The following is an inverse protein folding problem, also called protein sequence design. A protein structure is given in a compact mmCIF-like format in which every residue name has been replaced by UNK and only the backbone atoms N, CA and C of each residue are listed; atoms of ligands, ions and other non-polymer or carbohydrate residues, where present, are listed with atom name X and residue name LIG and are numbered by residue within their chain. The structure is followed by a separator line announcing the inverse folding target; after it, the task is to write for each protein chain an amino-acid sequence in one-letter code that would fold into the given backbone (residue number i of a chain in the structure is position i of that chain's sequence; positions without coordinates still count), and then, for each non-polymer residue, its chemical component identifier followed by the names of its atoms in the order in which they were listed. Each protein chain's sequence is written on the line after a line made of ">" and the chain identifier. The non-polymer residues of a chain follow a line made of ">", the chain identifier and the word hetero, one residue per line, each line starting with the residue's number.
data_IF_970744613409
#
_entry.id   IF_970744613409
#
_cell.length_a   1.000
_cell.length_b   1.000
_cell.length_c   1.000
_cell.angle_alpha   90.00
_cell.angle_beta   90.00
_cell.angle_gamma   90.00
#
_symmetry.space_group_name_H-M   'P 1'
#
loop_
_entity.id
_entity.type
_entity.pdbx_description
1 polymer ?
#
# COMPACT_ATOMS: atom_id res chain seq x y z
N UNK A 1 -54.87 1.29 -2.48
CA UNK A 1 -55.61 2.07 -1.71
C UNK A 1 -54.96 3.46 -1.75
N UNK A 2 -55.18 4.52 -2.08
CA UNK A 2 -54.46 5.63 -1.98
C UNK A 2 -54.33 6.43 -0.76
N UNK A 3 -53.13 7.29 -0.48
CA UNK A 3 -52.82 8.46 -0.05
C UNK A 3 -51.72 9.09 0.02
N UNK A 4 -51.40 10.10 -0.91
CA UNK A 4 -50.71 11.16 -1.28
C UNK A 4 -51.12 12.04 0.12
N UNK A 5 -49.76 12.35 0.49
CA UNK A 5 -49.90 14.25 1.14
C UNK A 5 -48.45 14.98 0.65
N UNK A 6 -48.63 16.17 -0.42
CA UNK A 6 -47.90 16.87 -0.27
C UNK A 6 -47.70 18.26 0.55
N UNK A 7 -47.36 19.09 0.88
CA UNK A 7 -47.26 20.38 1.77
C UNK A 7 -45.95 21.06 1.13
N UNK A 8 -46.51 22.22 0.80
CA UNK A 8 -45.54 23.17 0.03
C UNK A 8 -44.98 24.38 0.74
N UNK A 9 -44.36 24.89 0.87
CA UNK A 9 -43.32 26.46 0.96
C UNK A 9 -43.17 27.24 1.29
N UNK A 10 -42.23 27.63 2.34
CA UNK A 10 -42.19 29.61 2.37
C UNK A 10 -40.97 29.77 2.30
N UNK A 11 -40.80 30.79 1.52
CA UNK A 11 -39.32 31.15 1.32
C UNK A 11 -39.65 32.94 2.09
N UNK A 12 -38.84 33.55 2.95
CA UNK A 12 -38.22 34.79 3.49
C UNK A 12 -37.17 35.39 3.03
N UNK A 13 -37.59 36.28 2.36
CA UNK A 13 -35.79 37.28 1.71
C UNK A 13 -36.32 38.47 3.04
N UNK A 14 -34.72 38.39 3.52
CA UNK A 14 -34.89 39.91 4.12
C UNK A 14 -33.22 40.54 3.40
N UNK A 15 -33.41 41.44 2.53
CA UNK A 15 -31.86 42.03 2.18
C UNK A 15 -32.04 43.46 3.27
N UNK A 16 -30.63 44.07 3.80
CA UNK A 16 -30.81 45.49 4.67
C UNK A 16 -29.47 45.89 4.07
N UNK A 17 -29.17 46.86 3.03
CA UNK A 17 -27.98 47.16 3.03
C UNK A 17 -28.09 48.79 3.36
N UNK A 18 -26.62 49.44 3.99
CA UNK A 18 -26.49 50.48 4.19
C UNK A 18 -25.00 50.96 4.82
N UNK A 19 -23.79 51.23 3.71
CA UNK A 19 -23.68 52.57 2.99
C UNK A 19 -23.38 53.79 4.57
N UNK A 20 -21.94 53.93 4.19
CA UNK A 20 -21.28 55.05 4.66
C UNK A 20 -20.04 55.21 4.32
N UNK A 21 -19.24 55.94 3.33
CA UNK A 21 -18.92 57.09 3.14
C UNK A 21 -18.01 57.74 3.84
N UNK A 22 -16.47 57.85 4.19
CA UNK A 22 -15.92 59.23 3.61
C UNK A 22 -14.68 59.45 3.82
N UNK A 23 -13.92 59.74 3.05
CA UNK A 23 -13.12 60.96 2.42
C UNK A 23 -11.83 61.34 3.83
N UNK A 24 -10.92 61.77 3.25
CA UNK A 24 -10.28 62.28 2.22
C UNK A 24 -8.78 62.77 2.49
N UNK A 25 -8.05 62.80 1.06
CA UNK A 25 -7.46 63.82 1.00
C UNK A 25 -6.10 63.60 1.36
N UNK A 26 -5.03 64.29 0.89
CA UNK A 26 -4.20 65.39 0.03
C UNK A 26 -2.43 65.19 -0.60
N UNK A 27 -2.16 64.70 -1.97
CA UNK A 27 -1.14 65.53 -2.00
C UNK A 27 0.04 66.00 -1.73
N UNK A 28 1.05 66.07 -1.96
CA UNK A 28 1.67 66.37 -3.58
C UNK A 28 3.41 66.47 -3.60
N UNK A 29 3.70 65.89 -4.21
CA UNK A 29 4.70 66.57 -5.51
C UNK A 29 6.21 66.89 -5.32
N UNK A 30 7.10 66.73 -5.30
CA UNK A 30 8.00 67.07 -6.20
C UNK A 30 9.39 66.50 -6.68
N UNK A 31 9.90 65.69 -7.30
CA UNK A 31 10.62 66.33 -8.69
C UNK A 31 12.39 66.38 -7.90
N UNK A 32 12.93 65.50 -8.91
CA UNK A 32 14.53 65.41 -9.49
C UNK A 32 15.71 66.15 -8.75
N UNK A 33 16.73 65.15 -9.16
CA UNK A 33 17.82 65.03 -10.27
C UNK A 33 18.77 64.74 -10.07
N UNK A 34 19.69 64.26 -11.27
CA UNK A 34 20.53 63.43 -11.26
C UNK A 34 21.67 63.31 -11.36
N UNK A 35 22.75 62.89 -10.79
CA UNK A 35 24.12 62.64 -11.12
C UNK A 35 24.66 61.71 -11.15
N UNK A 36 25.35 61.37 -11.86
CA UNK A 36 25.88 59.99 -12.54
C UNK A 36 27.28 59.95 -11.51
N UNK A 37 28.03 58.98 -11.79
CA UNK A 37 29.50 58.49 -11.40
C UNK A 37 30.16 57.30 -11.33
N UNK A 38 30.39 56.62 -11.84
CA UNK A 38 31.34 55.30 -12.15
C UNK A 38 32.09 54.94 -10.86
N UNK A 39 32.12 53.86 -11.54
CA UNK A 39 33.27 52.64 -11.11
C UNK A 39 33.15 52.31 -9.52
N UNK A 40 33.59 50.44 -10.00
CA UNK A 40 34.40 49.89 -9.71
C UNK A 40 33.55 48.26 -9.37
N UNK A 41 34.25 47.43 -9.85
CA UNK A 41 33.91 46.12 -9.74
C UNK A 41 34.89 45.46 -8.64
N UNK A 42 34.13 44.14 -8.08
CA UNK A 42 34.83 43.99 -7.27
C UNK A 42 34.27 42.13 -6.42
N UNK A 43 34.35 41.83 -7.80
CA UNK A 43 33.59 40.17 -7.84
C UNK A 43 34.25 39.71 -6.13
N UNK A 44 32.86 39.27 -6.00
CA UNK A 44 32.95 38.02 -4.82
C UNK A 44 31.90 37.90 -4.52
N UNK A 45 31.59 36.90 -5.32
CA UNK A 45 30.58 35.14 -5.27
C UNK A 45 30.56 34.71 -3.85
N UNK A 46 29.51 35.79 -3.33
CA UNK A 46 29.26 34.82 -1.92
C UNK A 46 28.70 33.54 -2.58
N UNK A 47 28.32 32.51 -2.12
CA UNK A 47 27.63 31.59 -2.58
C UNK A 47 26.58 31.88 -1.30
N UNK A 48 25.06 32.39 -2.30
CA UNK A 48 23.93 32.04 -1.18
C UNK A 48 23.87 30.66 -0.67
N UNK A 49 23.92 30.42 0.33
CA UNK A 49 23.66 29.04 0.77
C UNK A 49 22.22 29.49 1.36
N UNK A 50 20.99 29.29 -0.42
CA UNK A 50 19.81 29.54 -0.22
C UNK A 50 19.04 28.59 1.42
N UNK A 51 18.55 29.41 1.97
CA UNK A 51 17.47 28.57 2.91
C UNK A 51 16.83 27.75 2.07
N UNK A 52 16.57 26.62 1.60
CA UNK A 52 15.75 25.93 0.60
C UNK A 52 14.39 26.19 1.59
N UNK A 53 13.35 26.71 1.35
CA UNK A 53 12.16 26.37 1.63
C UNK A 53 11.74 25.04 1.74
N UNK A 54 11.35 24.64 2.73
CA UNK A 54 10.83 23.59 2.90
C UNK A 54 9.88 22.93 2.37
N UNK A 55 10.11 21.87 0.76
CA UNK A 55 8.95 20.94 0.34
C UNK A 55 7.86 20.39 1.05
N UNK A 56 6.87 20.15 0.41
CA UNK A 56 6.05 18.88 0.60
C UNK A 56 6.08 17.46 0.48
N UNK A 57 6.36 16.72 0.82
CA UNK A 57 6.10 15.28 -0.36
C UNK A 57 5.20 14.86 0.53
N UNK A 58 3.82 14.37 -0.53
CA UNK A 58 2.39 13.54 0.03
C UNK A 58 3.05 11.96 -0.08
N UNK A 59 2.66 11.18 0.37
CA UNK A 59 2.43 9.91 0.97
C UNK A 59 1.39 9.51 0.87
N UNK A 60 0.65 8.83 -0.31
CA UNK A 60 -0.77 8.48 -0.92
C UNK A 60 -0.72 7.19 -0.58
N UNK A 61 -1.63 6.57 0.23
CA UNK A 61 -1.71 5.17 0.63
C UNK A 61 -3.07 4.60 0.38
N UNK A 62 -3.29 3.26 0.11
CA UNK A 62 -4.58 3.22 -0.44
C UNK A 62 -5.72 2.28 0.83
N UNK A 63 -4.41 1.73 1.96
CA UNK A 63 -5.37 1.55 3.09
C UNK A 63 -4.64 1.91 4.26
N UNK A 64 -4.87 2.81 5.00
CA UNK A 64 -4.00 3.90 6.05
C UNK A 64 -4.14 3.39 7.43
N UNK A 65 -5.36 2.33 7.48
CA UNK A 65 -5.25 1.67 8.70
C UNK A 65 -4.82 0.61 8.59
N UNK A 66 -3.86 -0.14 7.88
CA UNK A 66 -3.39 -1.59 7.33
C UNK A 66 -2.09 -1.53 7.69
N UNK A 67 -1.42 -2.52 9.10
CA UNK A 67 -0.02 -1.80 9.36
C UNK A 67 1.28 -2.26 8.37
N UNK A 68 0.48 -3.05 7.29
CA UNK A 68 1.72 -2.66 6.03
C UNK A 68 2.01 -1.63 5.82
N UNK A 69 1.18 -0.47 5.11
CA UNK A 69 0.71 1.00 4.40
C UNK A 69 1.47 2.00 5.98
N UNK A 70 1.17 1.59 7.50
CA UNK A 70 1.78 2.26 8.41
C UNK A 70 3.42 2.51 8.83
N UNK A 71 3.79 0.94 8.33
CA UNK A 71 4.99 1.08 7.93
C UNK A 71 6.10 1.45 7.48
N UNK A 72 5.52 1.22 5.96
CA UNK A 72 6.16 1.78 4.85
C UNK A 72 5.87 3.44 5.07
N UNK A 73 4.84 3.75 5.50
CA UNK A 73 4.70 5.17 5.42
C UNK A 73 5.22 6.07 6.24
N UNK A 74 5.95 5.09 7.18
CA UNK A 74 6.90 5.59 8.75
C UNK A 74 8.04 6.04 8.40
N UNK A 75 8.46 4.82 7.79
CA UNK A 75 10.19 4.81 6.84
C UNK A 75 9.75 6.13 5.56
N UNK A 76 8.58 5.85 4.54
CA UNK A 76 8.77 6.68 3.80
C UNK A 76 8.89 8.49 4.27
N UNK A 77 8.05 8.97 5.60
CA UNK A 77 8.14 9.91 6.21
C UNK A 77 9.44 10.19 6.64
N UNK A 78 10.16 9.34 7.42
CA UNK A 78 11.67 9.61 8.12
C UNK A 78 12.62 9.87 6.97
N UNK A 79 12.34 9.59 6.01
CA UNK A 79 13.47 9.17 5.02
C UNK A 79 13.51 10.60 4.45
N UNK A 80 11.80 11.36 4.34
CA UNK A 80 11.71 12.81 3.61
C UNK A 80 12.13 13.73 4.49
N UNK A 81 11.69 13.42 6.16
CA UNK A 81 12.34 14.47 6.93
C UNK A 81 14.11 14.39 7.25
N UNK A 82 14.52 13.43 6.90
CA UNK A 82 16.00 13.34 6.76
C UNK A 82 16.18 14.33 5.40
N UNK A 83 15.88 14.29 4.66
CA UNK A 83 16.36 15.10 3.31
C UNK A 83 15.38 16.60 3.75
N UNK A 84 14.96 17.32 4.37
CA UNK A 84 14.41 18.42 5.65
C UNK A 84 13.08 18.74 4.54
N UNK A 85 12.37 17.94 4.17
CA UNK A 85 11.48 18.71 4.38
C UNK A 85 10.08 17.48 5.05
N UNK A 86 9.18 18.52 4.56
CA UNK A 86 7.66 17.77 5.38
C UNK A 86 7.38 16.44 4.88
N UNK A 87 6.21 15.69 5.19
CA UNK A 87 5.70 14.51 4.87
C UNK A 87 4.35 14.54 5.44
N UNK A 88 3.18 13.94 4.84
CA UNK A 88 1.79 14.34 4.43
C UNK A 88 1.34 13.23 4.16
N UNK A 89 0.98 12.27 5.26
CA UNK A 89 0.58 10.85 5.08
C UNK A 89 -0.98 10.91 4.22
N UNK A 90 -1.68 10.25 3.88
CA UNK A 90 -3.05 10.50 3.13
C UNK A 90 -3.51 9.06 3.24
N UNK A 91 -4.56 8.63 3.63
CA UNK A 91 -5.38 7.31 3.69
C UNK A 91 -6.81 7.54 2.64
N UNK A 92 -6.12 6.49 1.53
CA UNK A 92 -7.24 6.33 0.67
C UNK A 92 -8.38 5.70 0.98
N UNK A 93 -8.38 5.01 1.91
CA UNK A 93 -9.31 3.92 2.23
C UNK A 93 -10.09 3.34 1.21
N UNK A 94 -9.01 2.19 0.62
CA UNK A 94 -9.62 1.49 -0.58
C UNK A 94 -10.61 2.17 -1.79
N UNK A 95 -10.64 3.55 -1.65
CA UNK A 95 -11.59 4.24 -2.79
C UNK A 95 -10.14 5.10 -3.79
N UNK A 96 -10.84 4.93 -4.90
CA UNK A 96 -10.30 5.39 -5.90
C UNK A 96 -11.11 7.03 -5.90
N UNK A 97 -11.57 7.20 -5.60
CA UNK A 97 -12.83 8.40 -5.45
C UNK A 97 -11.44 9.24 -4.63
N UNK A 98 -11.40 9.21 -2.83
CA UNK A 98 -10.67 9.51 -2.38
C UNK A 98 -9.19 9.31 -2.84
N UNK A 99 -8.94 8.95 -3.97
CA UNK A 99 -7.40 8.28 -4.26
C UNK A 99 -7.29 9.59 -4.90
N UNK A 100 -8.24 9.75 -5.89
CA UNK A 100 -7.65 10.87 -6.79
C UNK A 100 -7.92 12.24 -6.23
N UNK A 101 -9.03 12.51 -5.56
CA UNK A 101 -9.08 13.63 -4.30
C UNK A 101 -7.55 13.82 -3.77
N UNK A 102 -7.17 13.01 -3.13
CA UNK A 102 -5.80 13.06 -2.65
C UNK A 102 -4.32 13.64 -3.63
N UNK A 103 -4.72 13.40 -4.48
CA UNK A 103 -4.23 13.29 -5.90
C UNK A 103 -4.18 14.95 -6.28
N UNK A 104 -5.42 15.60 -6.64
CA UNK A 104 -5.71 16.71 -6.67
C UNK A 104 -5.35 17.57 -5.52
N UNK A 105 -5.99 17.81 -3.81
CA UNK A 105 -5.02 18.25 -3.25
C UNK A 105 -3.32 18.57 -2.75
N UNK A 106 -2.91 16.77 -3.44
CA UNK A 106 -0.87 17.30 -3.34
C UNK A 106 -0.78 18.32 -4.21
N UNK A 107 -1.87 18.15 -5.50
CA UNK A 107 -1.27 19.77 -7.05
C UNK A 107 -1.53 20.55 -6.10
N UNK A 108 -3.07 20.58 -5.25
CA UNK A 108 -3.65 22.21 -5.72
C UNK A 108 -2.66 23.02 -4.12
N UNK A 109 -1.28 22.01 -3.12
CA UNK A 109 -1.15 22.45 -2.66
C UNK A 109 0.55 22.56 -3.45
N UNK A 110 0.72 22.46 -4.31
CA UNK A 110 2.50 22.12 -4.75
C UNK A 110 3.27 21.37 -4.09
N UNK A 111 2.70 20.02 -3.88
CA UNK A 111 3.57 19.12 -3.49
C UNK A 111 5.49 19.27 -4.02
N UNK A 112 6.07 19.25 -3.76
CA UNK A 112 7.09 18.98 -4.32
C UNK A 112 7.52 17.60 -5.07
N UNK A 113 6.96 16.63 -4.18
CA UNK A 113 6.26 15.13 -5.08
C UNK A 113 5.02 14.53 -4.37
N UNK A 114 5.07 13.13 -5.14
CA UNK A 114 4.22 11.95 -4.16
C UNK A 114 4.69 10.47 -4.15
N UNK A 115 4.91 10.19 -3.44
CA UNK A 115 4.75 8.32 -3.45
C UNK A 115 3.44 7.81 -3.19
N UNK A 116 3.35 7.04 -3.61
CA UNK A 116 1.66 6.75 -4.07
C UNK A 116 1.73 4.88 -3.94
N UNK A 117 0.50 4.38 -3.39
CA UNK A 117 0.21 3.01 -3.35
C UNK A 117 -1.26 2.88 -3.64
N UNK A 118 -1.57 2.79 -4.73
CA UNK A 118 -2.36 2.73 -5.67
C UNK A 118 -3.72 2.00 -5.24
N UNK A 119 -5.31 2.08 -5.07
CA UNK A 119 -6.43 1.09 -4.55
C UNK A 119 -6.58 0.22 -5.84
N UNK A 120 -7.03 0.87 -7.25
CA UNK A 120 -6.94 0.43 -8.03
C UNK A 120 -6.14 1.09 -9.09
N UNK A 121 -5.46 -0.18 -10.36
CA UNK A 121 -4.30 0.25 -10.95
C UNK A 121 -5.44 0.74 -12.18
N UNK A 122 -6.35 0.59 -12.45
CA UNK A 122 -7.17 1.27 -13.50
C UNK A 122 -7.10 2.83 -13.48
N UNK A 123 -6.63 3.24 -12.43
CA UNK A 123 -6.71 4.74 -12.13
C UNK A 123 -5.34 5.01 -11.92
N UNK A 124 -4.66 4.56 -12.82
CA UNK A 124 -3.02 4.76 -13.27
C UNK A 124 -2.31 5.57 -13.99
N UNK A 125 -3.49 5.82 -15.20
CA UNK A 125 -3.01 6.58 -16.23
C UNK A 125 -3.45 8.20 -15.37
N UNK A 126 -4.89 8.11 -15.16
CA UNK A 126 -5.08 9.43 -14.18
C UNK A 126 -4.56 9.97 -13.49
N UNK A 127 -4.27 9.25 -12.59
CA UNK A 127 -3.00 9.62 -12.11
C UNK A 127 -1.70 10.45 -12.29
N UNK A 128 -1.19 9.59 -12.94
CA UNK A 128 -0.11 10.19 -13.68
C UNK A 128 -0.07 11.60 -14.82
N UNK A 129 -1.47 11.49 -15.28
CA UNK A 129 -1.56 12.42 -16.38
C UNK A 129 -1.57 13.88 -15.38
N UNK A 130 -2.34 14.08 -13.83
CA UNK A 130 -2.86 14.62 -13.11
C UNK A 130 -1.42 15.05 -12.66
N UNK A 131 -0.33 14.53 -12.85
CA UNK A 131 0.78 14.42 -11.66
C UNK A 131 1.67 15.34 -12.91
N UNK A 132 1.57 14.71 -13.69
CA UNK A 132 2.13 15.09 -15.21
C UNK A 132 2.16 16.43 -15.57
N UNK A 133 0.81 16.86 -15.81
CA UNK A 133 0.31 18.21 -16.61
C UNK A 133 0.47 19.36 -15.17
N UNK A 134 0.65 18.98 -13.91
CA UNK A 134 0.87 19.73 -13.08
C UNK A 134 2.71 19.57 -12.45
N UNK A 135 3.33 19.63 -13.29
CA UNK A 135 4.74 19.36 -12.96
C UNK A 135 5.47 18.41 -11.70
N UNK A 136 4.34 17.62 -11.01
CA UNK A 136 4.69 16.97 -10.01
C UNK A 136 5.19 15.84 -10.32
N UNK A 137 6.57 15.62 -9.69
CA UNK A 137 6.93 14.10 -9.74
C UNK A 137 5.99 13.04 -8.97
N UNK A 138 5.95 12.00 -9.37
CA UNK A 138 5.25 10.76 -9.00
C UNK A 138 5.87 9.56 -9.58
N UNK A 139 6.55 8.42 -7.92
CA UNK A 139 6.86 7.39 -8.08
C UNK A 139 5.85 6.66 -6.84
N UNK A 140 5.72 5.24 -7.84
CA UNK A 140 4.68 4.12 -7.28
C UNK A 140 5.38 3.80 -6.33
N UNK A 141 5.05 3.00 -5.07
CA UNK A 141 5.03 2.27 -3.95
C UNK A 141 4.34 1.07 -3.78
N UNK A 142 5.05 -0.17 -3.50
CA UNK A 142 4.23 -1.05 -3.29
C UNK A 142 3.69 -1.80 -4.39
N UNK A 143 2.44 -0.96 -5.18
CA UNK A 143 1.80 -1.48 -6.25
C UNK A 143 1.82 -0.13 -7.52
N UNK A 144 2.39 -0.92 -8.91
CA UNK A 144 2.84 -0.64 -9.70
C UNK A 144 1.25 0.31 -10.69
N UNK A 145 1.89 1.86 -10.50
CA UNK A 145 1.31 2.90 -12.05
C UNK A 145 0.99 2.02 -13.12
N UNK A 146 0.35 1.56 -13.92
CA UNK A 146 0.42 0.81 -15.11
C UNK A 146 -0.74 1.55 -15.73
N UNK A 147 -0.64 1.01 -17.28
CA UNK A 147 -1.53 1.18 -18.65
C UNK A 147 -2.42 0.03 -18.77
N UNK A 148 -3.32 0.08 -19.14
CA UNK A 148 -4.33 -0.99 -19.83
C UNK A 148 -3.56 -2.25 -20.11
N UNK A 149 -2.05 -2.09 -20.81
CA UNK A 149 -0.96 -3.00 -21.28
C UNK A 149 -0.37 -3.45 -20.08
N UNK A 150 -0.14 -3.13 -18.78
CA UNK A 150 0.51 -3.66 -17.70
C UNK A 150 1.76 -2.93 -17.76
N UNK A 151 1.86 -2.11 -18.72
CA UNK A 151 3.88 -1.32 -18.25
C UNK A 151 3.67 -0.37 -17.40
N UNK A 152 4.66 -0.22 -17.13
CA UNK A 152 4.46 0.59 -15.61
C UNK A 152 4.56 2.18 -16.58
N UNK A 153 4.31 3.06 -15.93
CA UNK A 153 4.18 4.01 -16.66
C UNK A 153 4.59 5.68 -15.71
N UNK A 154 4.86 5.36 -14.46
CA UNK A 154 5.73 5.99 -13.14
C UNK A 154 7.00 4.93 -12.74
N UNK A 155 8.05 5.65 -12.08
CA UNK A 155 8.84 4.61 -11.55
C UNK A 155 8.33 3.87 -10.14
N UNK A 156 8.51 2.59 -9.85
CA UNK A 156 8.05 2.06 -9.16
C UNK A 156 8.69 1.04 -8.05
N UNK A 157 8.79 1.42 -6.52
CA UNK A 157 9.32 0.74 -5.99
C UNK A 157 8.47 -0.34 -5.09
N UNK A 158 9.04 -1.70 -5.21
CA UNK A 158 7.82 -2.81 -4.30
C UNK A 158 8.19 -4.15 -4.62
N UNK A 159 6.91 -4.64 -4.54
CA UNK A 159 7.20 -6.49 -4.27
C UNK A 159 6.69 -6.72 -5.83
N UNK A 160 7.42 -7.86 -6.62
CA UNK A 160 6.94 -8.92 -7.49
C UNK A 160 5.52 -9.59 -6.82
N UNK A 161 4.43 -9.47 -7.43
CA UNK A 161 3.42 -10.04 -6.48
C UNK A 161 3.26 -11.78 -6.80
N UNK A 162 3.65 -11.89 -7.90
CA UNK A 162 3.27 -13.33 -8.32
C UNK A 162 4.72 -13.90 -8.05
N UNK A 163 5.76 -13.41 -8.00
CA UNK A 163 7.11 -14.21 -7.24
C UNK A 163 6.92 -14.52 -5.70
N UNK A 164 6.48 -13.47 -4.58
CA UNK A 164 6.18 -13.53 -3.29
C UNK A 164 5.17 -14.61 -3.28
N UNK A 165 4.30 -14.74 -4.65
CA UNK A 165 2.70 -15.85 -4.31
C UNK A 165 3.60 -17.44 -4.78
N UNK A 166 4.47 -17.27 -5.30
CA UNK A 166 5.23 -18.40 -6.26
C UNK A 166 5.95 -18.57 -5.07
N UNK A 167 6.89 -18.01 -4.03
CA UNK A 167 7.18 -18.72 -2.95
C UNK A 167 6.04 -18.94 -1.97
N UNK A 168 5.33 -18.59 -1.36
CA UNK A 168 4.51 -19.14 -0.83
C UNK A 168 3.84 -20.73 -1.07
N UNK A 169 3.87 -21.05 -2.81
CA UNK A 169 3.02 -21.98 -3.09
C UNK A 169 4.19 -23.09 -2.87
N UNK A 170 5.28 -22.59 -3.52
CA UNK A 170 6.97 -23.37 -3.14
C UNK A 170 7.02 -23.85 -1.94
N UNK A 171 7.00 -23.08 -1.00
CA UNK A 171 7.00 -23.66 0.35
C UNK A 171 5.72 -24.58 1.36
N UNK A 172 4.20 -24.20 0.66
CA UNK A 172 3.74 -24.89 1.44
C UNK A 172 3.37 -26.24 0.27
N UNK A 173 3.82 -26.09 -0.84
CA UNK A 173 4.15 -27.60 -1.69
C UNK A 173 5.20 -28.53 -1.17
N UNK A 174 6.24 -27.83 -0.60
CA UNK A 174 7.01 -28.74 0.23
C UNK A 174 7.38 -28.97 1.47
N UNK A 175 6.08 -28.69 2.22
CA UNK A 175 5.61 -28.63 3.46
C UNK A 175 4.01 -29.91 3.21
N UNK A 176 3.47 -29.75 2.26
CA UNK A 176 2.96 -30.97 2.03
C UNK A 176 3.16 -32.08 1.68
N UNK A 177 4.26 -32.54 1.12
CA UNK A 177 5.14 -33.39 1.30
C UNK A 177 5.85 -33.75 2.08
N UNK A 178 6.58 -33.08 2.98
CA UNK A 178 7.18 -33.69 4.19
C UNK A 178 6.15 -33.79 4.81
N UNK A 179 5.05 -33.92 5.34
CA UNK A 179 4.20 -33.93 6.37
C UNK A 179 2.77 -35.02 5.45
N UNK A 180 3.36 -36.00 4.13
CA UNK A 180 2.34 -36.67 3.74
C UNK A 180 0.95 -36.23 3.55
N UNK A 181 0.91 -34.85 3.21
CA UNK A 181 -0.71 -34.18 3.14
C UNK A 181 -1.09 -34.50 1.25
N UNK A 182 -0.21 -34.55 0.59
CA UNK A 182 -0.47 -35.11 -0.58
C UNK A 182 -1.40 -36.28 -0.92
N UNK A 183 -1.14 -37.56 -0.37
CA UNK A 183 -1.91 -38.71 -0.24
C UNK A 183 -2.68 -38.49 0.91
N UNK A 184 -2.72 -37.52 1.64
CA UNK A 184 -3.84 -37.66 2.87
C UNK A 184 -5.20 -37.09 2.21
N UNK A 185 -6.27 -37.80 1.98
CA UNK A 185 -7.66 -37.44 1.38
C UNK A 185 -8.57 -36.71 2.34
N UNK A 186 -8.26 -36.62 3.44
CA UNK A 186 -8.31 -35.34 4.39
C UNK A 186 -7.84 -33.94 4.60
N UNK A 187 -6.80 -34.17 3.46
CA UNK A 187 -5.95 -32.55 3.37
C UNK A 187 -7.13 -31.67 2.36
N UNK A 188 -6.89 -30.33 2.38
CA UNK A 188 -7.08 -29.05 1.51
C UNK A 188 -6.33 -28.06 1.72
N UNK A 189 -6.17 -27.41 0.38
CA UNK A 189 -5.37 -26.17 0.17
C UNK A 189 -7.01 -25.06 0.07
N UNK A 190 -6.79 -24.07 1.02
CA UNK A 190 -7.21 -22.36 0.89
C UNK A 190 -6.32 -21.87 0.41
N UNK A 191 -6.86 -20.64 -0.92
CA UNK A 191 -6.08 -19.67 -0.94
C UNK A 191 -7.07 -18.76 -0.76
N UNK A 192 -6.69 -17.65 -0.21
CA UNK A 192 -7.67 -16.49 0.29
C UNK A 192 -7.47 -15.46 -0.77
N UNK A 193 -8.56 -14.58 -1.90
CA UNK A 193 -8.43 -14.37 -3.12
C UNK A 193 -8.79 -12.74 -2.73
N UNK A 194 -8.31 -11.70 -3.50
CA UNK A 194 -8.55 -10.26 -3.41
C UNK A 194 -8.81 -10.23 -4.88
N UNK A 195 -10.01 -10.79 -5.24
CA UNK A 195 -10.46 -10.46 -6.55
C UNK A 195 -10.36 -9.07 -7.01
N UNK A 196 -10.70 -8.20 -6.26
CA UNK A 196 -11.32 -6.49 -6.98
C UNK A 196 -10.14 -5.59 -6.44
N UNK A 197 -8.89 -6.02 -6.37
CA UNK A 197 -7.51 -5.65 -5.94
C UNK A 197 -6.63 -6.19 -7.28
N UNK A 198 -6.31 -5.53 -8.38
CA UNK A 198 -5.92 -6.26 -9.16
C UNK A 198 -4.28 -6.39 -9.30
N UNK A 199 -3.77 -5.31 -8.22
CA UNK A 199 -1.99 -6.09 -7.48
C UNK A 199 -2.20 -7.20 -6.47
N UNK A 200 -3.18 -7.45 -6.21
CA UNK A 200 -3.31 -9.06 -5.01
C UNK A 200 -3.51 -9.95 -6.34
N UNK A 201 -4.26 -9.88 -7.29
CA UNK A 201 -4.31 -11.36 -8.45
C UNK A 201 -3.59 -12.14 -8.21
N UNK A 202 -2.24 -11.65 -8.90
CA UNK A 202 -1.01 -12.43 -9.16
C UNK A 202 -0.48 -12.95 -8.14
N UNK A 203 -0.59 -12.53 -6.94
CA UNK A 203 -0.35 -13.30 -5.68
C UNK A 203 -0.79 -14.87 -5.67
N UNK A 204 -1.75 -14.70 -5.15
CA UNK A 204 -2.93 -16.04 -5.82
C UNK A 204 -2.74 -17.19 -7.13
N UNK A 205 -2.26 -16.10 -7.89
CA UNK A 205 -2.22 -17.25 -9.27
C UNK A 205 -0.59 -17.97 -8.84
N UNK A 206 0.14 -16.97 -8.65
CA UNK A 206 1.74 -17.87 -7.64
C UNK A 206 1.45 -18.72 -6.64
N UNK A 207 0.70 -18.56 -6.08
CA UNK A 207 0.24 -19.49 -4.86
C UNK A 207 -0.05 -20.54 -5.74
N UNK A 208 -1.08 -20.70 -6.21
CA UNK A 208 -1.59 -21.90 -7.49
C UNK A 208 -1.34 -22.44 -8.19
N UNK A 209 -0.13 -21.90 -8.88
CA UNK A 209 0.70 -22.13 -9.73
C UNK A 209 1.91 -22.91 -9.16
N UNK A 210 2.41 -22.59 -8.27
CA UNK A 210 3.65 -23.18 -7.88
C UNK A 210 3.18 -24.12 -6.79
N UNK A 211 2.15 -24.20 -6.13
CA UNK A 211 1.87 -25.38 -5.63
C UNK A 211 1.64 -26.50 -6.05
N UNK A 212 0.83 -26.68 -7.43
CA UNK A 212 0.15 -27.36 -8.16
C UNK A 212 1.45 -28.00 -9.09
N UNK A 213 2.20 -27.27 -9.38
CA UNK A 213 3.77 -27.58 -10.29
C UNK A 213 3.92 -28.71 -9.22
N UNK A 214 4.82 -28.04 -7.99
CA UNK A 214 5.07 -28.69 -6.97
C UNK A 214 4.73 -29.88 -6.37
N UNK A 215 3.08 -30.24 -6.46
CA UNK A 215 2.22 -31.07 -6.06
C UNK A 215 1.50 -31.68 -7.23
N UNK A 216 2.11 -32.14 -7.69
CA UNK A 216 1.12 -32.72 -9.30
C UNK A 216 0.16 -33.61 -9.57
N UNK A 217 0.21 -34.37 -7.95
CA UNK A 217 -0.60 -35.71 -7.41
C UNK A 217 -1.98 -35.19 -6.64
N UNK A 218 -1.51 -33.75 -6.43
CA UNK A 218 -2.62 -33.00 -5.53
C UNK A 218 -4.00 -33.17 -6.38
N UNK A 219 -4.89 -33.74 -5.38
CA UNK A 219 -6.06 -33.27 -6.33
C UNK A 219 -6.97 -31.88 -6.11
N UNK A 220 -7.39 -31.19 -7.46
CA UNK A 220 -7.32 -29.51 -8.02
C UNK A 220 -8.81 -29.59 -6.94
N UNK A 221 -9.57 -30.32 -7.17
CA UNK A 221 -10.96 -30.60 -6.22
C UNK A 221 -10.75 -30.40 -4.55
N UNK A 222 -9.54 -30.22 -4.10
CA UNK A 222 -9.30 -30.05 -2.78
C UNK A 222 -8.72 -28.98 -2.25
N UNK A 223 -8.26 -28.29 -3.46
CA UNK A 223 -8.22 -26.51 -3.26
C UNK A 223 -9.18 -25.73 -4.11
N UNK A 224 -8.86 -24.55 -2.80
CA UNK A 224 -10.56 -24.06 -2.76
C UNK A 224 -9.46 -22.72 -3.14
N UNK A 225 -10.41 -21.50 -3.54
CA UNK A 225 -10.63 -20.43 -3.50
C UNK A 225 -11.52 -19.67 -2.89
N UNK A 226 -11.12 -18.44 -1.93
CA UNK A 226 -12.52 -17.82 -1.43
C UNK A 226 -11.88 -16.17 -1.50
N UNK A 227 -12.38 -15.13 -2.25
CA UNK A 227 -12.81 -14.00 -1.96
C UNK A 227 -12.95 -13.13 -0.69
N UNK A 228 -12.10 -12.03 -0.59
CA UNK A 228 -12.67 -10.94 0.55
C UNK A 228 -12.02 -9.47 0.63
N UNK A 229 -12.19 -9.15 1.44
CA UNK A 229 -12.04 -7.29 0.82
C UNK A 229 -10.83 -6.94 1.58
N UNK A 230 -9.79 -7.64 2.05
CA UNK A 230 -8.63 -7.69 2.35
C UNK A 230 -8.23 -7.35 4.38
N UNK A 231 -9.53 -7.51 4.81
CA UNK A 231 -9.52 -6.90 6.16
C UNK A 231 -9.12 -8.63 7.00
N UNK A 232 -8.69 -8.85 8.07
CA UNK A 232 -9.12 -9.81 8.85
C UNK A 232 -10.36 -10.12 9.45
N UNK A 233 -11.22 -9.36 9.64
CA UNK A 233 -12.34 -10.33 10.00
C UNK A 233 -12.84 -10.96 8.65
N UNK A 234 -13.10 -10.00 7.86
CA UNK A 234 -13.62 -10.62 6.19
C UNK A 234 -12.36 -12.11 5.85
N UNK A 235 -11.24 -12.32 6.10
CA UNK A 235 -10.76 -13.27 6.02
C UNK A 235 -11.15 -14.39 6.37
N UNK A 236 -11.42 -14.10 7.71
CA UNK A 236 -11.68 -15.09 8.79
C UNK A 236 -13.18 -15.55 8.42
N UNK A 237 -14.10 -14.30 7.94
CA UNK A 237 -15.62 -14.88 7.52
C UNK A 237 -15.27 -16.21 6.29
N UNK A 238 -14.24 -15.56 5.31
CA UNK A 238 -13.99 -16.06 3.83
C UNK A 238 -13.50 -17.91 4.47
N UNK A 239 -12.61 -17.90 4.84
CA UNK A 239 -12.13 -19.19 5.47
C UNK A 239 -13.34 -20.23 6.13
N UNK A 240 -13.83 -19.27 7.27
CA UNK A 240 -14.89 -19.97 8.57
C UNK A 240 -16.27 -20.57 7.29
N UNK A 241 -16.06 -20.13 6.03
CA UNK A 241 -17.07 -20.62 5.01
C UNK A 241 -16.97 -21.47 4.33
N UNK A 242 -15.53 -21.83 3.93
CA UNK A 242 -14.93 -22.89 3.18
C UNK A 242 -14.93 -24.17 4.20
N UNK A 243 -14.24 -23.75 5.85
CA UNK A 243 -13.83 -25.08 6.08
C UNK A 243 -15.48 -25.38 6.53
N UNK A 244 -16.22 -24.77 6.86
CA UNK A 244 -17.92 -25.39 7.29
C UNK A 244 -18.48 -26.09 6.10
N UNK A 245 -18.28 -25.36 4.63
CA UNK A 245 -18.56 -26.64 3.54
C UNK A 245 -18.17 -27.46 3.19
N UNK A 246 -16.84 -27.72 3.75
CA UNK A 246 -16.03 -28.90 3.69
C UNK A 246 -15.71 -29.56 4.81
N UNK A 247 -16.80 -30.24 5.45
CA UNK A 247 -16.52 -31.41 6.87
C UNK A 247 -15.56 -32.46 6.73
N UNK A 248 -15.22 -32.58 5.32
CA UNK A 248 -14.52 -34.23 5.24
C UNK A 248 -12.76 -33.66 5.51
N UNK A 249 -12.52 -31.98 5.05
CA UNK A 249 -11.82 -31.54 5.32
C UNK A 249 -10.98 -31.58 6.43
N UNK A 250 -9.60 -32.16 6.92
CA UNK A 250 -9.26 -32.21 8.55
C UNK A 250 -8.30 -31.25 8.81
N UNK A 251 -7.04 -31.02 7.20
CA UNK A 251 -6.16 -30.58 7.79
C UNK A 251 -6.05 -29.67 6.28
N UNK A 252 -6.20 -28.52 6.88
CA UNK A 252 -5.76 -27.54 5.99
C UNK A 252 -4.82 -26.86 6.39
N UNK A 253 -4.45 -26.98 4.83
CA UNK A 253 -3.38 -25.57 4.14
C UNK A 253 -3.69 -24.65 3.88
N UNK A 254 -3.37 -22.88 4.28
CA UNK A 254 -3.94 -21.99 3.86
C UNK A 254 -2.84 -20.66 3.63
N UNK A 255 -2.91 -20.45 2.17
CA UNK A 255 -2.37 -18.89 1.67
C UNK A 255 -3.18 -17.97 1.32
N UNK A 256 -2.65 -16.73 1.22
CA UNK A 256 -3.33 -15.38 0.96
C UNK A 256 -2.76 -14.28 0.11
N UNK A 257 -3.74 -13.39 -0.38
CA UNK A 257 -3.23 -12.04 -0.66
C UNK A 257 -2.74 -11.10 0.03
N UNK A 258 -2.59 -11.40 1.58
CA UNK A 258 -2.02 -10.42 2.47
C UNK A 258 -2.04 -11.07 3.60
N UNK A 259 -1.44 -10.64 5.30
CA UNK A 259 -1.30 -11.22 5.79
C UNK A 259 -2.61 -11.05 7.02
N UNK A 260 -3.55 -9.67 6.94
CA UNK A 260 -4.92 -10.03 7.62
C UNK A 260 -5.91 -11.48 7.36
N UNK A 261 -5.66 -11.57 5.90
CA UNK A 261 -6.93 -12.67 5.45
C UNK A 261 -5.94 -13.67 6.04
N UNK A 262 -4.90 -14.11 6.14
CA UNK A 262 -4.41 -15.17 6.45
C UNK A 262 -4.25 -15.55 8.12
N UNK A 263 -4.31 -14.34 8.93
CA UNK A 263 -4.63 -14.23 10.29
C UNK A 263 -5.84 -15.13 10.48
N UNK A 264 -7.23 -13.94 10.03
CA UNK A 264 -8.25 -14.37 9.99
C UNK A 264 -8.76 -15.88 9.60
N UNK A 265 -7.61 -16.53 8.42
CA UNK A 265 -7.69 -17.91 8.75
C UNK A 265 -7.28 -18.13 10.10
N UNK A 266 -6.32 -18.10 10.21
CA UNK A 266 -6.04 -19.12 11.64
C UNK A 266 -6.86 -18.83 12.85
N UNK A 267 -7.32 -17.65 12.73
CA UNK A 267 -8.83 -17.76 13.71
C UNK A 267 -9.70 -18.55 13.50
N UNK A 268 -10.09 -18.86 12.13
CA UNK A 268 -11.19 -19.41 11.48
C UNK A 268 -10.77 -21.19 12.18
N UNK A 269 -9.96 -21.28 12.00
CA UNK A 269 -9.02 -22.87 12.18
C UNK A 269 -9.14 -22.69 13.69
N UNK A 270 -8.62 -21.63 14.60
CA UNK A 270 -9.01 -21.96 15.78
C UNK A 270 -9.95 -22.41 16.74
N UNK A 271 -11.13 -21.70 16.14
CA UNK A 271 -12.09 -21.63 16.20
C UNK A 271 -13.46 -22.65 15.93
N UNK A 272 -12.45 -23.57 14.70
CA UNK A 272 -13.35 -24.73 14.09
C UNK A 272 -11.98 -26.04 15.32
N UNK A 273 -11.49 -25.91 16.20
CA UNK A 273 -10.05 -26.82 16.68
C UNK A 273 -9.70 -27.72 15.53
N UNK A 274 -9.30 -27.03 14.02
CA UNK A 274 -8.52 -27.48 13.42
C UNK A 274 -6.97 -27.52 13.43
N UNK A 275 -6.57 -25.94 13.75
CA UNK A 275 -6.08 -25.32 14.34
C UNK A 275 -4.33 -26.01 14.17
N UNK A 276 -4.45 -27.62 15.13
CA UNK A 276 -3.37 -28.14 15.64
C UNK A 276 -2.61 -28.97 14.55
N UNK A 277 -3.57 -29.64 13.79
CA UNK A 277 -3.36 -29.77 12.18
C UNK A 277 -3.29 -29.20 10.88
N UNK A 278 -3.24 -27.91 11.19
CA UNK A 278 -3.26 -26.95 10.09
C UNK A 278 -2.00 -26.11 9.71
N UNK A 279 -2.03 -25.65 8.25
CA UNK A 279 -0.35 -24.86 8.24
C UNK A 279 -1.22 -23.68 7.18
N UNK A 280 -0.56 -22.68 7.96
CA UNK A 280 -0.99 -21.31 7.02
C UNK A 280 0.25 -20.41 7.12
N UNK A 281 0.38 -20.13 5.65
CA UNK A 281 1.70 -19.68 5.72
C UNK A 281 1.17 -18.19 5.11
N UNK A 282 1.81 -17.09 5.45
CA UNK A 282 1.41 -15.35 5.72
C UNK A 282 1.81 -14.65 4.19
N UNK A 283 1.51 -13.53 4.13
CA UNK A 283 2.44 -12.73 3.53
C UNK A 283 2.67 -11.07 3.85
N UNK A 284 4.04 -11.03 4.30
CA UNK A 284 4.16 -9.87 4.41
C UNK A 284 5.48 -10.25 6.16
N UNK A 285 4.72 -11.06 6.72
CA UNK A 285 5.32 -11.54 8.31
C UNK A 285 5.38 -10.19 9.26
N UNK A 286 4.60 -9.21 8.74
CA UNK A 286 4.44 -8.15 9.88
C UNK A 286 3.30 -8.46 10.99
N UNK A 287 2.15 -9.41 10.43
CA UNK A 287 1.41 -10.06 11.74
C UNK A 287 2.15 -11.75 12.25
N UNK A 288 2.77 -11.84 11.22
CA UNK A 288 3.13 -13.68 11.39
C UNK A 288 3.82 -13.57 13.01
N UNK A 289 4.72 -12.35 12.73
CA UNK A 289 6.11 -12.25 14.19
C UNK A 289 5.11 -12.09 15.57
N UNK A 290 4.09 -11.28 15.04
CA UNK A 290 3.37 -11.25 16.46
C UNK A 290 3.14 -12.08 17.07
N UNK A 291 2.13 -12.71 16.06
CA UNK A 291 1.75 -14.63 16.11
C UNK A 291 2.87 -15.18 16.74
N UNK A 292 4.02 -15.29 16.05
CA UNK A 292 5.11 -15.86 17.17
C UNK A 292 5.70 -16.00 18.08
N UNK A 293 5.86 -14.10 18.55
CA UNK A 293 5.97 -13.88 19.45
C UNK A 293 5.05 -14.22 21.08
N UNK A 294 3.86 -13.97 20.58
CA UNK A 294 3.07 -14.51 21.86
C UNK A 294 2.64 -15.62 22.06
N UNK A 295 2.54 -16.31 20.66
CA UNK A 295 1.94 -18.17 21.21
C UNK A 295 3.31 -19.05 21.00
N UNK A 296 4.39 -18.30 20.55
CA UNK A 296 5.60 -19.69 20.15
C UNK A 296 5.21 -20.48 18.54
N UNK A 297 6.06 -21.02 18.21
CA UNK A 297 5.95 -22.19 17.43
C UNK A 297 4.97 -23.07 17.08
N UNK A 298 4.56 -23.31 18.39
CA UNK A 298 3.65 -24.44 18.11
C UNK A 298 3.01 -24.19 19.06
N UNK A 299 2.42 -22.91 19.28
CA UNK A 299 1.26 -22.72 19.75
C UNK A 299 0.17 -21.82 18.81
N UNK A 300 0.70 -22.23 17.21
CA UNK A 300 -0.30 -21.63 16.31
C UNK A 300 -0.16 -22.30 14.95
N UNK A 301 -0.44 -22.48 14.24
CA UNK A 301 -0.80 -22.55 13.12
C UNK A 301 0.00 -21.86 11.67
N UNK A 302 0.08 -21.02 11.93
CA UNK A 302 0.90 -20.37 11.14
C UNK A 302 2.49 -20.79 11.20
N UNK A 303 2.52 -21.27 10.16
CA UNK A 303 4.07 -22.14 10.00
C UNK A 303 4.98 -21.30 9.10
N UNK A 304 4.45 -20.21 8.57
CA UNK A 304 5.61 -19.59 7.43
C UNK A 304 5.17 -18.01 7.31
N UNK A 305 5.92 -17.63 6.20
CA UNK A 305 5.28 -15.97 5.94
C UNK A 305 6.09 -15.30 5.12
N UNK A 306 6.25 -15.19 3.48
CA UNK A 306 7.05 -14.48 2.57
C UNK A 306 7.12 -12.96 3.40
N UNK A 307 8.22 -13.02 3.88
CA UNK A 307 9.19 -11.59 4.43
C UNK A 307 9.28 -10.60 3.10
N UNK A 308 8.83 -9.36 3.19
CA UNK A 308 9.70 -8.32 2.32
C UNK A 308 9.33 -7.30 3.25
N UNK A 309 10.09 -6.22 3.48
CA UNK A 309 10.41 -5.09 4.36
C UNK A 309 9.47 -3.79 3.84
N UNK A 310 8.22 -3.43 4.72
CA UNK A 310 7.89 -2.38 3.97
C UNK A 310 8.88 -1.35 4.39
N UNK A 311 9.75 -1.16 5.02
CA UNK A 311 10.80 -0.07 5.41
C UNK A 311 11.73 0.24 4.01
N UNK A 312 11.68 -1.04 3.81
CA UNK A 312 12.92 -1.05 2.03
C UNK A 312 12.16 -0.42 1.30
N UNK A 313 10.38 -0.53 1.28
CA UNK A 313 9.89 -0.03 0.05
C UNK A 313 9.70 1.41 0.20
N UNK A 314 8.96 2.12 1.76
CA UNK A 314 8.77 3.05 1.67
C UNK A 314 10.04 3.91 1.35
N UNK A 315 11.46 3.66 2.40
CA UNK A 315 12.32 4.21 2.17
C UNK A 315 12.73 4.68 0.17
N UNK A 316 13.08 3.28 -0.22
CA UNK A 316 13.38 3.38 -1.55
C UNK A 316 12.54 3.87 -2.58
N UNK A 317 11.60 4.43 -2.33
CA UNK A 317 9.77 5.06 -2.92
C UNK A 317 10.64 6.43 -3.09
N UNK A 318 11.32 7.09 -1.55
CA UNK A 318 11.49 8.37 -1.73
C UNK A 318 13.08 9.06 -2.36
N UNK A 319 14.08 7.38 -1.76
CA UNK A 319 15.24 7.88 -2.66
C UNK A 319 14.69 7.81 -3.82
N UNK A 320 14.08 7.14 -4.52
CA UNK A 320 13.64 7.18 -5.85
C UNK A 320 13.12 8.37 -6.70
N UNK A 321 12.45 9.24 -5.89
CA UNK A 321 11.66 9.84 -5.83
C UNK A 321 12.46 11.22 -5.77
N UNK A 322 13.10 11.90 -4.73
CA UNK A 322 14.27 12.88 -4.77
C UNK A 322 15.79 12.26 -6.12
N UNK A 323 15.45 11.14 -6.48
CA UNK A 323 16.85 11.12 -8.14
C UNK A 323 15.50 11.71 -8.82
N UNK A 324 14.59 11.28 -9.21
CA UNK A 324 13.30 11.79 -9.87
C UNK A 324 13.61 13.50 -9.92
N UNK A 325 13.31 14.08 -8.72
CA UNK A 325 13.18 15.92 -8.65
C UNK A 325 14.62 16.19 -8.85
N UNK A 326 16.03 15.54 -8.63
CA UNK A 326 16.93 16.08 -8.91
C UNK A 326 17.34 15.84 -10.56
N UNK A 327 16.39 15.29 -11.24
CA UNK A 327 16.70 15.59 -12.93
C UNK A 327 17.29 13.87 -13.13
N UNK A 328 17.94 12.79 -12.44
CA UNK A 328 18.75 12.16 -12.43
C UNK A 328 17.94 10.55 -13.31
N UNK A 329 18.06 9.66 -14.08
CA UNK A 329 17.84 9.11 -14.70
C UNK A 329 17.70 7.98 -13.56
N UNK A 330 16.27 6.90 -13.59
CA UNK A 330 16.05 5.72 -12.41
C UNK A 330 15.09 4.48 -13.11
N UNK A 331 15.76 3.15 -12.58
CA UNK A 331 15.51 2.58 -13.29
C UNK A 331 13.54 2.60 -12.78
N UNK A 332 13.10 1.77 -14.01
CA UNK A 332 11.61 2.14 -14.46
C UNK A 332 11.03 0.78 -13.35
N UNK A 333 12.09 0.21 -12.68
CA UNK A 333 11.18 -0.84 -11.85
C UNK A 333 12.95 -1.06 -10.79
N UNK A 334 12.34 -1.27 -9.50
CA UNK A 334 13.05 -1.24 -8.32
C UNK A 334 12.32 -2.11 -7.50
N UNK A 335 12.36 -3.75 -7.24
CA UNK A 335 12.15 -4.41 -6.88
C UNK A 335 12.90 -4.93 -5.39
N UNK A 336 11.76 -5.34 -4.01
CA UNK A 336 12.29 -5.30 -3.00
C UNK A 336 12.99 -6.88 -2.84
N UNK A 337 13.39 -7.45 -1.89
CA UNK A 337 13.38 -9.17 -2.30
C UNK A 337 13.06 -9.56 -1.04
N UNK A 338 12.21 -10.77 -1.41
CA UNK A 338 11.58 -11.20 -0.20
C UNK A 338 11.99 -12.61 -0.21
N UNK A 339 11.67 -13.39 0.93
CA UNK A 339 11.81 -14.20 1.77
C UNK A 339 11.82 -15.06 2.46
N UNK A 340 11.21 -16.26 2.67
CA UNK A 340 10.29 -17.17 3.33
C UNK A 340 10.62 -17.61 4.76
N UNK A 341 10.29 -16.83 6.19
CA UNK A 341 10.50 -17.19 7.03
C UNK A 341 9.94 -17.92 7.52
N UNK A 342 10.19 -18.13 8.64
CA UNK A 342 9.08 -19.56 10.13
C UNK A 342 9.39 -19.18 11.26
N UNK A 343 8.94 -19.69 12.27
CA UNK A 343 9.45 -19.17 13.70
C UNK A 343 10.76 -19.24 13.89
N UNK A 344 11.44 -20.47 13.62
CA UNK A 344 12.60 -20.42 13.51
C UNK A 344 13.79 -19.22 13.28
N UNK A 345 13.45 -18.75 12.04
CA UNK A 345 14.32 -17.63 11.42
C UNK A 345 14.20 -17.08 11.02
N UNK A 346 12.64 -15.93 11.52
CA UNK A 346 12.27 -14.75 11.34
C UNK A 346 13.12 -13.26 12.29
N UNK A 347 13.83 -13.67 13.37
CA UNK A 347 14.56 -13.11 14.10
C UNK A 347 15.93 -12.74 13.57
N UNK A 348 16.52 -13.36 12.64
CA UNK A 348 17.50 -13.40 12.42
C UNK A 348 17.41 -12.76 11.15
N UNK A 349 16.30 -12.93 10.31
CA UNK A 349 16.03 -12.25 8.67
C UNK A 349 15.58 -11.20 8.77
N UNK A 350 14.67 -10.87 9.48
CA UNK A 350 13.66 -9.71 9.72
C UNK A 350 14.80 -8.53 11.17
N UNK A 351 15.53 -9.36 11.34
CA UNK A 351 16.37 -8.33 12.36
C UNK A 351 15.32 -7.35 12.94
N UNK A 352 15.55 -5.80 13.30
CA UNK A 352 14.64 -5.00 13.62
C UNK A 352 13.25 -4.83 13.36
N UNK A 353 13.06 -5.26 12.59
CA UNK A 353 11.25 -5.32 11.91
C UNK A 353 10.41 -6.78 12.74
N UNK A 354 11.58 -7.74 13.52
CA UNK A 354 11.37 -9.08 14.42
C UNK A 354 10.73 -8.49 15.44
N UNK A 355 10.75 -7.09 16.10
CA UNK A 355 10.57 -6.24 17.50
C UNK A 355 9.48 -5.76 17.62
#
# INVERSE_FOLDING_TARGET
>A
MKRTAAFAAAALLTATALAGCSSSDTSATTAAAAADTTAAAADTAAADAGSSEKGVVYGIYKAGDQTWFIDEGAAAQKKVEENGDEFIFVDAKMSPEEYLKAIDNAIANQAKGIVTCIPDQTMSQAAVDKCKEAGIPIVAADDALQNDAGEKIAPWVGINAYVIGQANGDWLAAYAKDNGLVEDETSGLLILTMDTVSSCVPRAEGEYDNFTAGCPDFPTERIFKADYDGTTDKGNTAATSVITAHPEIKKWMVTGANEEGTIGAVRALESAGLDADACVVGLGAYMAKDEWNNKGADGTCMKAATYFSSDSVGTGSVEVLYDVIAGKDVPQETAVDAVVVTPENYKEVMGKAAE
#
